data_IF_187948490782
#
_entry.id   IF_187948490782
#
_cell.length_a   1.000
_cell.length_b   1.000
_cell.length_c   1.000
_cell.angle_alpha   90.00
_cell.angle_beta   90.00
_cell.angle_gamma   90.00
#
_symmetry.space_group_name_H-M   'P 1'
#
loop_
_entity.id
_entity.type
_entity.pdbx_description
1 polymer ?
#
# COMPACT_ATOMS: atom_id res chain seq x y z
N UNK A 1 7.82 24.40 25.62
CA UNK A 1 8.41 24.82 24.18
C UNK A 1 7.43 23.04 23.53
N UNK A 2 5.89 23.22 22.91
CA UNK A 2 5.73 21.92 22.24
C UNK A 2 6.81 22.30 21.08
N UNK A 3 7.30 20.75 21.21
CA UNK A 3 8.09 20.51 19.74
C UNK A 3 6.71 20.16 18.99
N UNK A 4 7.09 21.19 17.39
CA UNK A 4 6.37 20.74 16.29
C UNK A 4 6.75 19.08 16.08
N UNK A 5 5.91 17.88 15.58
CA UNK A 5 5.78 16.87 15.34
C UNK A 5 6.83 16.91 13.81
N UNK A 6 7.51 15.96 13.42
CA UNK A 6 8.57 16.17 12.19
C UNK A 6 7.73 14.55 11.40
N UNK A 7 7.23 14.13 10.55
CA UNK A 7 6.85 13.26 9.84
C UNK A 7 7.70 13.04 8.49
N UNK A 8 7.80 12.11 8.55
CA UNK A 8 9.16 11.82 6.90
C UNK A 8 8.12 10.81 6.45
N UNK A 9 7.74 10.93 5.42
CA UNK A 9 7.12 10.31 4.13
C UNK A 9 8.50 9.99 3.04
N UNK A 10 8.55 8.76 3.30
CA UNK A 10 9.43 7.83 2.23
C UNK A 10 8.81 7.49 0.69
N UNK A 11 8.59 7.92 -0.07
CA UNK A 11 7.71 7.81 -1.80
C UNK A 11 6.65 8.98 -1.60
N UNK A 12 7.11 10.02 -1.12
CA UNK A 12 6.18 11.34 -1.35
C UNK A 12 5.19 11.46 -2.30
N UNK A 13 6.17 11.13 -3.67
CA UNK A 13 5.27 11.37 -5.03
C UNK A 13 4.52 10.14 -5.33
N UNK A 14 4.25 9.08 -4.27
CA UNK A 14 3.57 7.78 -4.78
C UNK A 14 1.76 8.36 -4.26
N UNK A 15 1.08 7.75 -4.75
CA UNK A 15 -0.41 7.99 -4.56
C UNK A 15 -0.79 8.00 -3.16
N UNK A 16 -0.49 7.24 -2.30
CA UNK A 16 -1.06 7.31 -0.75
C UNK A 16 0.36 8.44 -0.14
N UNK A 17 1.48 8.83 -0.61
CA UNK A 17 2.18 9.88 0.22
C UNK A 17 1.92 10.71 -0.56
N UNK A 18 1.23 11.35 -1.53
CA UNK A 18 0.85 12.92 -1.97
C UNK A 18 -0.48 13.00 -1.31
N UNK A 19 -1.59 12.11 -1.27
CA UNK A 19 -2.70 12.15 -0.12
C UNK A 19 -2.20 12.85 1.09
N UNK A 20 -1.42 12.04 1.68
CA UNK A 20 -0.85 12.08 3.13
C UNK A 20 -0.17 13.44 3.22
N UNK A 21 0.53 13.61 1.89
CA UNK A 21 1.24 15.29 1.97
C UNK A 21 0.41 16.35 2.10
N UNK A 22 -1.18 16.40 1.49
CA UNK A 22 -2.15 17.06 0.99
C UNK A 22 -2.82 17.21 2.31
N UNK A 23 -2.89 16.09 3.22
CA UNK A 23 -3.56 16.45 4.24
C UNK A 23 -3.03 17.09 5.84
N UNK A 24 -1.74 16.68 5.56
CA UNK A 24 -0.57 17.09 6.57
C UNK A 24 -0.24 18.11 6.32
N UNK A 25 -0.46 19.13 5.18
CA UNK A 25 0.25 20.76 4.79
C UNK A 25 -0.18 21.69 5.55
N UNK A 26 -1.55 21.83 6.38
CA UNK A 26 -2.46 22.46 7.22
C UNK A 26 -2.29 22.10 8.45
N UNK A 27 -1.74 21.23 8.84
CA UNK A 27 -1.76 20.55 10.26
C UNK A 27 -0.07 21.03 11.16
N UNK A 28 0.10 21.23 12.35
CA UNK A 28 1.02 21.66 12.80
C UNK A 28 2.29 20.84 13.02
N UNK A 29 2.37 19.94 11.98
CA UNK A 29 3.57 19.21 11.77
C UNK A 29 5.07 19.71 10.69
N UNK A 30 5.86 19.19 10.52
CA UNK A 30 6.94 19.50 9.71
C UNK A 30 6.72 18.47 9.09
N UNK A 31 6.89 18.53 7.72
CA UNK A 31 7.01 17.31 6.96
C UNK A 31 8.22 17.28 5.91
N UNK A 32 8.75 15.99 5.93
CA UNK A 32 9.84 15.39 5.71
C UNK A 32 9.51 15.10 4.27
N UNK A 33 9.87 15.29 3.30
CA UNK A 33 9.05 14.87 2.11
C UNK A 33 10.28 14.10 1.36
N UNK A 34 10.17 12.94 0.86
CA UNK A 34 11.69 11.86 -0.06
C UNK A 34 10.79 11.05 -0.76
N UNK A 35 11.34 11.03 -2.12
CA UNK A 35 11.55 9.39 -2.84
C UNK A 35 12.91 9.55 -4.00
N UNK A 36 12.81 8.66 -4.68
CA UNK A 36 14.43 7.97 -4.57
C UNK A 36 14.98 8.84 -5.42
N UNK A 37 14.80 10.06 -5.93
CA UNK A 37 16.03 11.02 -6.44
C UNK A 37 16.70 11.67 -5.00
N UNK A 38 15.97 11.91 -3.93
CA UNK A 38 16.11 12.75 -2.53
C UNK A 38 17.03 11.56 -1.66
N UNK A 39 16.23 10.18 -1.45
CA UNK A 39 16.79 9.65 -0.68
C UNK A 39 16.34 8.36 -1.27
N UNK A 40 17.16 7.01 -1.69
CA UNK A 40 17.21 5.75 -1.93
C UNK A 40 17.02 5.61 -0.69
N UNK A 41 15.55 4.29 -0.75
CA UNK A 41 15.90 3.80 1.06
C UNK A 41 16.30 2.67 0.85
N UNK A 42 16.82 2.16 -0.49
CA UNK A 42 18.00 0.72 -0.53
C UNK A 42 19.47 1.01 -0.17
N UNK A 43 19.62 2.54 0.15
CA UNK A 43 20.86 2.94 0.59
C UNK A 43 20.80 2.97 1.88
N UNK A 44 20.67 2.15 2.69
CA UNK A 44 21.25 2.05 4.12
C UNK A 44 21.75 3.31 4.49
N UNK A 45 23.18 4.21 4.42
CA UNK A 45 24.08 5.07 4.51
C UNK A 45 22.73 6.53 4.51
N UNK A 46 22.29 6.44 3.25
CA UNK A 46 21.60 8.00 3.08
C UNK A 46 20.56 7.71 4.14
N UNK A 47 19.71 6.55 4.41
CA UNK A 47 18.68 6.49 5.16
C UNK A 47 18.78 6.88 6.30
N UNK A 48 20.24 6.33 7.35
CA UNK A 48 20.90 6.34 8.44
C UNK A 48 20.93 8.39 8.36
N UNK A 49 21.85 9.09 7.68
CA UNK A 49 22.22 9.97 7.68
C UNK A 49 20.98 10.93 7.48
N UNK A 50 20.01 10.82 6.76
CA UNK A 50 18.99 12.00 6.81
C UNK A 50 17.77 11.64 7.91
N UNK A 51 17.78 10.13 8.51
CA UNK A 51 17.14 10.40 9.51
C UNK A 51 17.65 10.85 10.97
N UNK A 52 19.34 10.84 10.95
CA UNK A 52 20.27 10.90 11.91
C UNK A 52 20.26 12.76 11.93
N UNK A 53 19.92 13.24 10.78
CA UNK A 53 20.23 14.81 10.47
C UNK A 53 18.63 15.62 10.53
N UNK A 54 17.48 14.92 10.61
CA UNK A 54 15.95 15.26 10.37
C UNK A 54 15.43 15.38 11.96
N UNK A 55 15.55 14.00 12.36
CA UNK A 55 15.21 13.09 13.79
C UNK A 55 13.44 13.31 13.53
N UNK A 56 13.33 12.53 12.57
CA UNK A 56 11.40 12.83 12.62
C UNK A 56 11.60 11.67 13.84
N UNK A 57 9.72 12.03 14.10
CA UNK A 57 8.81 11.40 15.07
C UNK A 57 8.35 10.16 14.53
N UNK A 58 8.11 10.14 13.49
CA UNK A 58 7.05 9.22 12.52
C UNK A 58 7.89 8.62 11.07
N UNK A 59 7.99 7.96 10.57
CA UNK A 59 8.62 7.46 9.54
C UNK A 59 7.25 7.05 8.73
N UNK A 60 7.12 7.25 7.59
CA UNK A 60 5.70 6.38 7.16
C UNK A 60 6.80 6.12 5.60
N UNK A 61 6.47 4.75 5.43
CA UNK A 61 7.47 4.21 3.69
C UNK A 61 5.78 4.16 2.96
N UNK A 62 5.74 4.61 2.20
CA UNK A 62 5.18 4.71 1.47
C UNK A 62 5.76 4.59 0.06
N UNK A 63 6.97 4.02 -0.07
CA UNK A 63 7.95 3.60 -0.88
C UNK A 63 7.91 2.43 -1.07
N UNK A 64 8.19 1.60 -2.78
CA UNK A 64 8.13 0.30 -3.02
C UNK A 64 7.38 -0.09 -4.28
N UNK A 65 8.27 -1.00 -4.80
CA UNK A 65 8.07 -1.90 -6.33
C UNK A 65 6.26 -2.47 -6.31
N UNK A 66 5.47 -2.03 -6.91
CA UNK A 66 4.23 -2.24 -6.38
C UNK A 66 3.41 -2.76 -8.00
N UNK A 67 3.96 -2.95 -9.10
CA UNK A 67 3.84 -3.62 -10.15
C UNK A 67 4.22 -4.75 -10.34
N UNK A 68 3.29 -5.69 -10.33
CA UNK A 68 3.44 -7.44 -9.89
C UNK A 68 4.48 -7.75 -10.97
N UNK A 69 4.17 -7.65 -12.18
CA UNK A 69 4.55 -8.47 -13.41
C UNK A 69 6.32 -8.17 -13.32
N UNK A 70 6.53 -6.71 -13.39
CA UNK A 70 7.65 -6.46 -12.77
C UNK A 70 8.72 -6.76 -12.02
N UNK A 71 8.29 -7.02 -10.61
CA UNK A 71 8.27 -7.90 -9.65
C UNK A 71 8.61 -9.53 -9.78
N UNK A 72 7.74 -10.08 -10.92
CA UNK A 72 7.91 -11.63 -11.13
C UNK A 72 9.23 -11.30 -12.19
N UNK A 73 9.80 -10.32 -13.07
CA UNK A 73 10.45 -10.02 -13.89
C UNK A 73 11.73 -9.38 -13.36
N UNK A 74 11.85 -9.09 -12.52
CA UNK A 74 13.14 -8.71 -11.34
C UNK A 74 13.09 -8.81 -10.15
N UNK A 75 12.90 -10.21 -9.56
CA UNK A 75 12.75 -10.34 -8.08
C UNK A 75 13.73 -10.06 -7.18
N UNK A 76 15.20 -9.44 -7.29
CA UNK A 76 16.38 -9.42 -6.59
C UNK A 76 15.80 -7.64 -6.67
N UNK A 77 15.49 -6.62 -7.48
CA UNK A 77 15.21 -5.24 -7.58
C UNK A 77 13.32 -5.46 -6.53
N UNK A 78 12.64 -6.33 -6.54
CA UNK A 78 11.30 -6.46 -5.58
C UNK A 78 11.91 -6.53 -4.22
N UNK A 79 12.63 -7.29 -4.05
CA UNK A 79 13.39 -7.71 -2.61
C UNK A 79 14.02 -6.21 -2.21
N UNK A 80 14.58 -5.72 -2.83
CA UNK A 80 15.85 -4.55 -2.04
C UNK A 80 14.97 -3.61 -2.06
N UNK A 81 14.23 -3.18 -2.83
CA UNK A 81 13.00 -1.81 -2.63
C UNK A 81 12.48 -2.56 -1.10
N UNK A 82 11.39 -3.33 -1.72
CA UNK A 82 10.06 -3.20 -0.84
C UNK A 82 10.92 -4.59 0.64
N UNK A 83 11.96 -5.21 0.96
CA UNK A 83 12.15 -5.63 2.13
C UNK A 83 13.39 -5.18 2.52
N UNK A 84 14.63 -4.78 1.64
CA UNK A 84 15.70 -4.09 2.07
C UNK A 84 15.44 -2.53 2.91
N UNK A 85 14.68 -2.03 1.89
CA UNK A 85 14.28 -0.86 1.91
C UNK A 85 13.59 -0.43 3.37
N UNK A 86 12.65 -1.29 3.82
CA UNK A 86 11.76 -1.41 4.82
C UNK A 86 12.78 -1.81 5.91
N UNK A 87 13.36 -2.78 6.06
CA UNK A 87 14.53 -3.31 6.49
C UNK A 87 15.14 -1.54 6.86
N UNK A 88 15.55 -0.92 6.40
CA UNK A 88 16.64 -0.06 6.70
C UNK A 88 16.01 1.16 7.42
N UNK A 89 15.07 1.59 6.83
CA UNK A 89 13.65 2.92 7.66
C UNK A 89 13.62 2.14 9.07
N UNK A 90 13.61 0.86 9.05
CA UNK A 90 13.39 0.33 10.58
C UNK A 90 14.44 0.50 11.46
N UNK A 91 15.67 0.20 11.05
CA UNK A 91 16.57 0.52 11.50
C UNK A 91 17.05 1.85 12.24
N UNK A 92 16.69 2.87 10.75
CA UNK A 92 16.83 4.44 11.30
C UNK A 92 15.74 4.91 12.30
N UNK A 93 14.10 4.22 11.83
CA UNK A 93 13.78 5.04 13.10
C UNK A 93 13.88 4.35 14.67
N UNK A 94 14.28 2.83 14.75
CA UNK A 94 14.57 2.54 16.18
C UNK A 94 15.63 3.30 16.68
N UNK A 95 17.04 3.62 16.09
CA UNK A 95 17.83 4.74 16.44
C UNK A 95 17.17 6.14 16.55
N UNK A 96 16.51 6.71 16.01
CA UNK A 96 16.02 7.65 15.99
C UNK A 96 15.12 7.48 17.13
N UNK A 97 14.28 6.76 17.75
CA UNK A 97 13.20 6.46 18.35
C UNK A 97 11.88 7.14 17.76
N UNK A 98 11.88 6.82 16.34
CA UNK A 98 10.76 7.28 15.78
C UNK A 98 9.66 6.31 15.79
N UNK A 99 8.44 6.24 15.49
CA UNK A 99 7.45 5.29 14.70
C UNK A 99 7.93 5.07 13.61
N UNK A 100 7.67 3.99 13.29
CA UNK A 100 7.57 3.33 11.97
C UNK A 100 6.31 2.82 11.23
N UNK A 101 5.80 3.90 10.21
CA UNK A 101 3.97 3.22 9.67
C UNK A 101 4.79 2.41 8.25
N UNK A 102 4.90 0.86 8.14
CA UNK A 102 4.89 0.37 6.92
C UNK A 102 3.54 0.18 6.20
N UNK A 103 3.43 0.39 4.95
CA UNK A 103 2.13 -0.04 4.48
C UNK A 103 2.93 -0.77 3.48
N UNK A 104 1.77 -2.38 3.41
CA UNK A 104 1.64 -3.30 2.99
C UNK A 104 0.55 -3.77 2.20
N UNK A 105 0.63 -5.31 1.78
CA UNK A 105 -0.68 -5.48 0.81
C UNK A 105 -1.70 -6.75 1.39
N UNK A 106 -2.86 -6.89 0.26
CA UNK A 106 -3.30 -7.83 0.58
C UNK A 106 -2.77 -9.31 -0.08
N UNK A 107 -1.71 -9.05 -0.91
CA UNK A 107 -1.39 -10.32 -1.72
C UNK A 107 -0.14 -10.68 -1.09
N UNK A 108 -0.32 -10.53 0.46
CA UNK A 108 0.64 -11.32 1.39
C UNK A 108 -0.10 -12.87 1.68
N UNK A 109 -1.18 -12.64 1.03
CA UNK A 109 -2.33 -14.16 1.51
C UNK A 109 -2.24 -14.71 -0.31
N UNK A 110 -2.71 -16.04 0.12
CA UNK A 110 -2.15 -16.90 -0.66
C UNK A 110 -3.55 -16.93 -2.33
N UNK A 111 -4.74 -16.64 -1.52
CA UNK A 111 -6.03 -16.38 -2.54
C UNK A 111 -7.04 -17.78 -2.65
N UNK A 112 -6.59 -18.85 -1.15
CA UNK A 112 -7.66 -19.78 -1.18
C UNK A 112 -9.00 -19.69 -0.03
N UNK A 113 -8.94 -18.72 0.59
CA UNK A 113 -9.67 -17.93 1.17
C UNK A 113 -11.29 -17.93 0.97
N UNK A 114 -12.26 -18.21 1.72
CA UNK A 114 -13.66 -17.97 1.41
C UNK A 114 -14.13 -17.04 2.29
N UNK A 115 -13.79 -16.62 3.17
CA UNK A 115 -13.72 -15.53 4.15
C UNK A 115 -13.12 -14.61 4.26
N UNK A 116 -13.27 -13.19 4.56
CA UNK A 116 -12.63 -12.10 4.74
C UNK A 116 -11.13 -12.55 5.15
N UNK A 117 -9.93 -12.15 4.84
CA UNK A 117 -8.73 -12.32 5.84
C UNK A 117 -8.38 -11.21 6.75
N UNK A 118 -8.20 -11.77 8.18
CA UNK A 118 -8.36 -11.12 9.56
C UNK A 118 -6.40 -10.35 9.75
N UNK A 119 -6.44 -10.08 10.14
CA UNK A 119 -4.82 -9.52 10.90
C UNK A 119 -4.42 -10.56 11.23
N UNK A 120 -5.05 -11.86 11.93
CA UNK A 120 -4.08 -13.01 12.84
C UNK A 120 -4.04 -13.92 11.74
N UNK A 121 -4.97 -14.25 10.52
CA UNK A 121 -4.71 -15.08 9.45
C UNK A 121 -2.91 -15.21 9.06
N UNK A 122 -2.25 -16.36 8.96
CA UNK A 122 -1.14 -16.25 8.41
C UNK A 122 -1.03 -16.02 6.73
N UNK A 123 -0.18 -15.57 6.87
CA UNK A 123 0.49 -15.00 5.25
C UNK A 123 0.83 -16.39 4.33
N UNK A 124 0.88 -16.57 3.67
CA UNK A 124 1.41 -17.34 2.54
C UNK A 124 0.94 -16.87 1.07
N UNK A 125 2.33 -15.78 0.47
CA UNK A 125 1.87 -14.56 -0.49
C UNK A 125 2.57 -15.88 -1.59
N UNK A 126 1.57 -15.79 -2.80
CA UNK A 126 2.15 -16.31 -4.39
C UNK A 126 3.20 -15.79 -5.18
N UNK A 127 3.16 -14.09 -4.64
CA UNK A 127 3.59 -13.71 -6.07
C UNK A 127 5.12 -13.08 -5.09
N UNK A 128 5.59 -12.70 -6.34
CA UNK A 128 7.12 -12.49 -5.85
C UNK A 128 6.87 -10.66 -4.75
N UNK A 129 6.13 -10.23 -5.32
CA UNK A 129 5.51 -9.08 -5.08
C UNK A 129 4.99 -9.35 -3.88
N UNK A 130 3.74 -9.72 -3.22
CA UNK A 130 3.84 -10.68 -2.05
C UNK A 130 4.66 -10.73 -1.23
N UNK A 131 5.56 -11.78 -1.50
CA UNK A 131 6.98 -12.29 -0.68
C UNK A 131 7.90 -11.09 -0.53
N UNK A 132 8.03 -9.81 -1.35
CA UNK A 132 8.79 -9.25 -0.74
C UNK A 132 8.39 -8.25 0.33
N UNK A 133 6.54 -7.92 -0.36
CA UNK A 133 6.20 -7.10 0.97
C UNK A 133 6.22 -7.63 2.47
N UNK A 134 5.83 -9.45 1.96
CA UNK A 134 6.02 -10.02 3.89
C UNK A 134 7.29 -9.50 4.25
N UNK A 135 8.51 -10.22 3.38
CA UNK A 135 9.67 -10.17 4.05
C UNK A 135 10.26 -8.68 4.29
N UNK A 136 9.35 -7.06 3.48
CA UNK A 136 9.38 -6.27 4.72
C UNK A 136 8.21 -5.73 5.57
N UNK A 137 7.48 -6.61 6.29
CA UNK A 137 6.59 -7.09 7.34
C UNK A 137 7.54 -7.34 8.23
N UNK A 138 8.14 -8.14 7.87
CA UNK A 138 9.03 -8.82 9.01
C UNK A 138 10.52 -8.30 9.50
N UNK A 139 10.70 -7.18 8.61
CA UNK A 139 12.32 -7.05 9.01
C UNK A 139 11.46 -5.43 10.16
N UNK A 140 10.64 -5.28 9.70
CA UNK A 140 9.92 -3.76 10.37
C UNK A 140 9.54 -4.94 12.05
N UNK A 141 8.91 -6.04 12.15
CA UNK A 141 8.71 -6.32 13.20
C UNK A 141 9.86 -6.63 13.80
N UNK A 142 10.64 -7.12 13.27
CA UNK A 142 11.90 -7.29 13.87
C UNK A 142 12.92 -6.11 14.38
N UNK A 143 13.02 -5.38 13.42
CA UNK A 143 13.76 -4.15 13.81
C UNK A 143 13.68 -3.00 14.40
N UNK A 144 12.41 -2.89 14.37
CA UNK A 144 11.61 -1.52 14.79
C UNK A 144 10.51 -2.01 15.87
N UNK A 145 10.44 -1.84 17.00
CA UNK A 145 9.25 -1.91 18.82
C UNK A 145 8.35 -1.22 18.11
N UNK A 146 8.33 0.26 17.78
CA UNK A 146 7.21 0.78 17.62
C UNK A 146 6.88 1.03 16.25
N UNK A 147 6.03 0.40 15.85
CA UNK A 147 5.63 0.37 14.57
C UNK A 147 4.11 0.33 14.03
N UNK A 148 3.30 0.23 13.26
CA UNK A 148 2.24 0.05 12.61
C UNK A 148 2.76 -0.38 10.99
N UNK A 149 1.98 -1.56 10.76
CA UNK A 149 2.06 -2.10 9.90
C UNK A 149 0.45 -2.15 8.91
N UNK A 150 0.32 -1.66 7.76
CA UNK A 150 -0.97 -1.10 7.50
C UNK A 150 -0.98 -2.15 5.92
N UNK A 151 -1.83 -3.28 6.07
CA UNK A 151 -1.73 -4.10 5.02
C UNK A 151 -3.36 -3.09 4.00
N UNK A 152 -3.35 -3.11 3.02
CA UNK A 152 -4.28 -2.27 2.45
C UNK A 152 -4.48 -3.14 0.93
N UNK A 153 -5.90 -2.89 -0.17
CA UNK A 153 -5.89 -3.61 -1.07
C UNK A 153 -6.19 -2.67 -2.28
N UNK A 154 -6.07 -2.66 -3.21
CA UNK A 154 -6.24 -2.62 -4.56
C UNK A 154 -6.60 -0.83 -4.35
N UNK A 155 -5.45 -0.27 -4.09
CA UNK A 155 -5.47 1.36 -3.65
C UNK A 155 -5.67 1.75 -4.95
N UNK A 156 -6.76 2.65 -5.34
CA UNK A 156 -6.73 3.16 -6.57
C UNK A 156 -7.28 4.89 -6.30
N UNK A 157 -7.06 6.01 -7.47
CA UNK A 157 -6.96 7.86 -6.85
C UNK A 157 -5.95 7.96 -8.37
N UNK A 158 -5.26 9.28 -7.70
CA UNK A 158 -4.62 9.44 -8.69
C UNK A 158 -3.41 9.13 -9.53
N UNK A 159 -3.00 8.92 -10.36
CA UNK A 159 -1.72 8.23 -11.05
C UNK A 159 -2.35 7.32 -11.67
N UNK A 160 -1.08 6.46 -11.89
CA UNK A 160 -1.22 5.18 -12.49
C UNK A 160 -1.68 4.35 -11.66
N UNK A 161 -3.25 3.00 -11.75
CA UNK A 161 -3.77 2.50 -11.17
C UNK A 161 -4.25 1.84 -11.92
N UNK A 162 -5.03 0.50 -11.52
CA UNK A 162 -6.52 -0.02 -12.24
C UNK A 162 -7.42 0.45 -12.72
N UNK A 163 -7.88 1.45 -11.89
CA UNK A 163 -8.88 2.83 -12.09
C UNK A 163 -8.51 3.51 -13.25
N UNK A 164 -7.54 4.26 -13.24
CA UNK A 164 -6.89 5.19 -14.50
C UNK A 164 -6.89 4.39 -15.64
N UNK A 165 -6.62 3.38 -15.41
CA UNK A 165 -6.48 2.54 -16.70
C UNK A 165 -7.60 2.06 -17.53
N UNK A 166 -8.95 1.82 -16.54
CA UNK A 166 -10.48 1.70 -16.87
C UNK A 166 -10.77 2.45 -17.47
N UNK A 167 -10.61 4.04 -16.90
CA UNK A 167 -11.03 5.34 -17.46
C UNK A 167 -10.75 5.47 -18.04
N UNK A 168 -9.24 5.37 -18.84
CA UNK A 168 -8.49 5.45 -20.01
C UNK A 168 -9.32 4.87 -20.81
N UNK A 169 -9.63 3.38 -20.95
CA UNK A 169 -9.80 2.69 -22.17
C UNK A 169 -11.72 2.67 -22.17
N UNK A 170 -12.65 3.53 -21.33
CA UNK A 170 -13.84 3.77 -21.49
C UNK A 170 -13.77 5.03 -22.30
N UNK A 171 -12.99 5.83 -21.83
CA UNK A 171 -12.68 7.46 -22.54
C UNK A 171 -12.65 7.30 -24.45
N UNK A 172 -11.62 6.23 -24.68
CA UNK A 172 -11.31 5.73 -25.85
C UNK A 172 -12.13 4.83 -26.54
N UNK A 173 -12.96 4.48 -25.63
CA UNK A 173 -14.46 3.44 -26.24
C UNK A 173 -13.78 1.99 -26.66
N UNK A 174 -12.73 1.39 -25.80
CA UNK A 174 -12.34 -0.04 -26.32
C UNK A 174 -12.49 -0.83 -25.33
N UNK A 175 -13.22 -2.12 -25.63
CA UNK A 175 -13.50 -3.23 -24.67
C UNK A 175 -12.96 -3.60 -24.02
N UNK A 176 -13.06 -3.33 -22.36
CA UNK A 176 -12.07 -3.84 -21.41
C UNK A 176 -12.48 -5.39 -20.98
N UNK A 177 -11.57 -5.98 -20.80
CA UNK A 177 -11.56 -7.44 -20.40
C UNK A 177 -10.64 -7.63 -18.93
N UNK A 178 -11.47 -7.53 -17.96
CA UNK A 178 -11.70 -7.53 -16.67
C UNK A 178 -11.78 -9.39 -15.83
N UNK A 179 -11.16 -9.85 -14.70
CA UNK A 179 -11.10 -10.77 -14.29
C UNK A 179 -12.42 -10.40 -13.48
N UNK A 180 -13.48 -11.71 -13.68
CA UNK A 180 -14.71 -12.14 -12.67
C UNK A 180 -14.16 -12.99 -11.64
N UNK A 181 -12.95 -13.43 -11.40
CA UNK A 181 -12.97 -14.63 -10.23
C UNK A 181 -11.62 -14.19 -9.81
N UNK A 182 -11.16 -12.93 -9.57
CA UNK A 182 -10.13 -11.66 -8.79
C UNK A 182 -11.10 -10.89 -8.11
N UNK A 183 -11.39 -11.41 -7.02
CA UNK A 183 -12.07 -10.89 -5.37
C UNK A 183 -11.51 -10.28 -4.77
N UNK A 184 -11.56 -8.57 -4.60
CA UNK A 184 -11.11 -8.05 -3.01
C UNK A 184 -11.49 -6.96 -3.07
N UNK A 185 -11.06 -5.96 -2.06
CA UNK A 185 -11.58 -4.62 -1.54
C UNK A 185 -10.62 -3.53 -2.36
N UNK A 186 -11.44 -2.25 -2.96
CA UNK A 186 -11.01 -1.51 -3.46
C UNK A 186 -10.97 -0.44 -2.60
N UNK A 187 -10.13 0.64 -2.64
CA UNK A 187 -9.24 1.15 -1.27
C UNK A 187 -9.51 2.75 -1.87
N UNK A 188 -10.01 3.39 -1.78
CA UNK A 188 -9.53 5.17 -1.90
C UNK A 188 -8.14 5.67 -1.39
N UNK A 189 -7.28 6.30 -2.11
CA UNK A 189 -6.30 6.63 -1.76
C UNK A 189 -6.67 7.55 -0.80
N UNK A 190 -6.86 8.61 -0.73
CA UNK A 190 -7.41 9.30 0.23
C UNK A 190 -7.94 8.98 1.48
N UNK A 191 -8.95 8.03 1.65
CA UNK A 191 -9.95 7.27 3.02
C UNK A 191 -8.36 6.94 3.55
N UNK A 192 -7.38 5.89 2.56
CA UNK A 192 -6.51 5.08 3.70
C UNK A 192 -5.55 6.18 3.99
N UNK A 193 -5.34 7.49 3.37
CA UNK A 193 -4.15 8.35 3.76
C UNK A 193 -4.56 9.22 5.50
N UNK A 194 -6.16 9.25 5.54
CA UNK A 194 -6.90 9.51 6.22
C UNK A 194 -6.78 9.08 7.28
N UNK A 195 -6.97 7.19 7.10
CA UNK A 195 -6.75 6.27 8.09
C UNK A 195 -5.92 5.98 8.71
N UNK A 196 -4.38 6.16 8.01
CA UNK A 196 -3.27 6.40 8.13
C UNK A 196 -2.64 7.11 9.43
N UNK A 197 -3.16 8.56 8.94
CA UNK A 197 -2.89 9.81 9.92
C UNK A 197 -3.56 9.31 11.28
N UNK A 198 -4.68 9.10 11.17
CA UNK A 198 -5.54 8.46 12.35
C UNK A 198 -4.60 7.30 13.38
N UNK A 199 -4.33 6.29 12.69
CA UNK A 199 -3.67 4.96 13.28
C UNK A 199 -2.22 5.64 13.87
N UNK A 200 -1.48 6.56 12.93
CA UNK A 200 -0.10 7.43 13.50
C UNK A 200 -0.29 8.08 15.13
N UNK A 201 -1.72 8.94 15.35
CA UNK A 201 -1.61 9.92 16.57
C UNK A 201 -1.82 8.84 17.45
N UNK A 202 -3.19 7.93 16.85
CA UNK A 202 -4.03 7.28 18.43
C UNK A 202 -3.90 5.88 18.55
N UNK A 203 -3.45 4.96 17.62
CA UNK A 203 -3.59 3.40 17.72
C UNK A 203 -2.31 2.70 18.40
N UNK A 204 -2.47 1.51 19.40
CA UNK A 204 -1.39 1.19 19.61
C UNK A 204 -0.63 0.67 18.48
N UNK A 205 0.75 0.55 18.59
CA UNK A 205 1.59 -0.38 18.34
C UNK A 205 1.15 -1.86 17.65
N UNK A 206 1.15 -2.45 16.16
CA UNK A 206 0.53 -3.84 15.63
C UNK A 206 0.48 -3.64 14.29
N UNK A 207 -0.40 -4.88 13.99
CA UNK A 207 -0.47 -5.07 12.51
C UNK A 207 -2.29 -4.61 12.31
N UNK A 208 -2.26 -3.60 11.26
CA UNK A 208 -3.77 -3.39 10.84
C UNK A 208 -3.98 -3.60 9.32
N UNK A 209 -5.38 -4.12 9.03
CA UNK A 209 -5.96 -3.92 8.23
C UNK A 209 -6.90 -2.84 7.68
N UNK A 210 -6.32 -1.99 6.23
CA UNK A 210 -6.87 -0.60 6.34
C UNK A 210 -7.93 -0.90 4.89
N UNK A 211 -9.07 -1.06 4.61
CA UNK A 211 -9.47 -0.84 3.37
C UNK A 211 -10.77 -0.52 3.34
N UNK A 212 -11.15 -0.31 1.86
CA UNK A 212 -12.89 -0.09 2.06
C UNK A 212 -13.71 -0.85 2.19
N UNK A 213 -15.00 -0.61 2.78
CA UNK A 213 -16.21 -1.52 2.55
C UNK A 213 -16.50 -2.57 1.76
N UNK A 214 -17.22 -3.36 2.07
CA UNK A 214 -17.47 -4.73 0.65
C UNK A 214 -16.29 -5.31 -0.18
N UNK A 215 -16.85 -5.80 -1.00
CA UNK A 215 -16.22 -6.37 -1.86
C UNK A 215 -16.47 -6.60 -3.27
N UNK A 216 -15.56 -6.62 -4.10
CA UNK A 216 -16.08 -6.98 -5.26
C UNK A 216 -14.94 -7.95 -6.53
N UNK A 217 -15.60 -8.14 -7.71
CA UNK A 217 -14.56 -8.72 -8.30
C UNK A 217 -13.91 -7.49 -9.49
N UNK A 218 -12.89 -7.92 -10.19
CA UNK A 218 -12.14 -6.80 -10.89
C UNK A 218 -13.16 -6.28 -12.15
N UNK A 219 -13.77 -7.48 -12.34
CA UNK A 219 -14.91 -7.04 -13.48
C UNK A 219 -16.28 -6.30 -13.15
N UNK A 220 -16.78 -6.62 -11.56
CA UNK A 220 -17.42 -5.42 -10.87
C UNK A 220 -16.98 -4.00 -10.59
N UNK A 221 -16.17 -4.06 -10.45
CA UNK A 221 -15.09 -2.91 -10.29
C UNK A 221 -15.32 -2.18 -11.58
N UNK A 222 -14.79 -2.82 -12.36
CA UNK A 222 -14.41 -2.31 -13.98
C UNK A 222 -15.90 -1.74 -14.56
N UNK A 223 -17.10 -2.69 -14.36
CA UNK A 223 -18.43 -2.23 -14.64
C UNK A 223 -18.70 -0.59 -14.27
N UNK A 224 -18.63 -0.69 -12.04
CA UNK A 224 -18.65 0.22 -11.87
C UNK A 224 -18.23 1.66 -12.16
N UNK A 225 -16.66 1.63 -12.58
CA UNK A 225 -15.97 2.76 -13.19
C UNK A 225 -16.52 2.91 -14.25
N UNK A 226 -17.06 2.34 -15.30
CA UNK A 226 -17.24 2.61 -16.32
C UNK A 226 -18.83 3.52 -16.81
N UNK A 227 -19.66 2.79 -15.95
CA UNK A 227 -21.02 3.04 -15.29
C UNK A 227 -21.03 4.71 -14.80
N UNK A 228 -20.53 5.06 -14.06
CA UNK A 228 -19.74 6.24 -12.89
C UNK A 228 -19.36 7.25 -13.99
N UNK A 229 -18.40 6.81 -15.23
CA UNK A 229 -18.02 7.76 -16.13
C UNK A 229 -18.70 8.27 -17.21
N UNK A 230 -20.38 7.68 -17.18
CA UNK A 230 -21.37 7.67 -18.52
C UNK A 230 -20.59 7.08 -19.39
N UNK A 231 -19.59 6.54 -19.88
CA UNK A 231 -19.45 5.65 -20.99
C UNK A 231 -20.27 4.19 -21.00
N UNK A 232 -20.79 4.20 -22.47
CA UNK A 232 -21.23 3.24 -23.20
C UNK A 232 -20.19 2.27 -23.10
N UNK A 233 -18.75 1.68 -22.83
CA UNK A 233 -17.92 1.30 -22.95
C UNK A 233 -18.06 -0.67 -22.53
N UNK A 234 -18.06 -1.64 -23.80
CA UNK A 234 -18.41 -2.83 -23.08
C UNK A 234 -17.31 -3.40 -22.19
N UNK A 235 -17.74 -3.92 -20.67
CA UNK A 235 -17.04 -4.50 -20.38
C UNK A 235 -17.42 -6.27 -19.97
N UNK A 236 -16.02 -7.17 -20.48
CA UNK A 236 -16.53 -8.39 -20.69
C UNK A 236 -15.38 -9.47 -19.58
N UNK A 237 -16.62 -10.20 -18.91
CA UNK A 237 -15.85 -10.97 -18.12
C UNK A 237 -14.58 -11.98 -18.65
N UNK A 238 -13.85 -12.18 -18.20
CA UNK A 238 -12.44 -13.03 -18.07
C UNK A 238 -12.13 -13.90 -17.41
N UNK A 239 -11.47 -14.94 -17.47
CA UNK A 239 -10.70 -15.71 -15.96
C UNK A 239 -9.33 -15.12 -16.20
N UNK A 240 -8.91 -15.13 -14.59
CA UNK A 240 -7.64 -14.55 -14.29
C UNK A 240 -6.42 -14.92 -15.14
N UNK A 241 -6.27 -16.14 -15.52
CA UNK A 241 -5.60 -16.93 -16.48
C UNK A 241 -5.67 -16.34 -18.00
N UNK A 242 -6.79 -15.54 -18.17
CA UNK A 242 -6.48 -14.86 -19.50
C UNK A 242 -5.30 -13.86 -20.17
N UNK A 243 -4.65 -14.34 -21.39
CA UNK A 243 -3.60 -13.73 -22.06
C UNK A 243 -3.51 -12.08 -22.03
N UNK A 244 -4.97 -11.82 -21.43
CA UNK A 244 -5.11 -10.49 -22.10
C UNK A 244 -4.68 -9.74 -20.79
N UNK A 245 -4.59 -10.49 -19.70
CA UNK A 245 -4.46 -9.88 -18.52
C UNK A 245 -2.51 -9.94 -18.23
N UNK A 246 -2.42 -9.33 -17.56
CA UNK A 246 -0.95 -8.66 -17.38
C UNK A 246 -0.24 -9.22 -16.15
N UNK A 247 -0.73 -9.35 -15.20
CA UNK A 247 -0.10 -9.99 -13.92
C UNK A 247 -1.22 -11.19 -13.15
N UNK A 248 -1.00 -12.21 -12.67
CA UNK A 248 -1.56 -12.75 -11.80
C UNK A 248 -1.50 -12.58 -10.17
N UNK A 249 -2.51 -12.60 -9.79
CA UNK A 249 -3.35 -12.45 -8.25
C UNK A 249 -3.98 -13.31 -7.74
N UNK A 250 -3.93 -13.19 -6.47
CA UNK A 250 -4.91 -14.45 -5.59
C UNK A 250 -5.99 -13.83 -6.12
N UNK A 251 -6.57 -15.14 -5.89
CA UNK A 251 -8.44 -15.00 -6.78
C UNK A 251 -9.22 -14.34 -5.87
N UNK A 252 -8.33 -14.32 -4.50
CA UNK A 252 -9.34 -13.74 -3.21
C UNK A 252 -8.45 -13.22 -2.31
N UNK A 253 -8.72 -12.07 -2.09
CA UNK A 253 -7.76 -10.82 -0.82
C UNK A 253 -8.75 -10.27 0.10
N UNK A 254 -9.99 -9.90 -0.34
CA UNK A 254 -10.60 -9.35 0.50
C UNK A 254 -10.14 -9.71 2.02
N UNK A 255 -9.44 -8.62 2.40
CA UNK A 255 -9.43 -7.96 3.90
C UNK A 255 -10.85 -7.77 4.71
N UNK A 256 -10.66 -7.71 6.04
CA UNK A 256 -11.64 -7.94 7.21
C UNK A 256 -10.73 -6.62 8.28
N UNK A 257 -11.08 -5.48 8.33
CA UNK A 257 -10.52 -4.03 9.00
C UNK A 257 -11.07 -5.01 10.53
N UNK A 258 -10.36 -6.14 11.19
CA UNK A 258 -10.93 -6.68 12.34
C UNK A 258 -10.12 -5.66 13.62
N UNK A 259 -8.89 -5.39 13.45
CA UNK A 259 -8.03 -4.91 14.50
C UNK A 259 -8.60 -3.20 14.70
N UNK A 260 -8.56 -2.42 13.85
CA UNK A 260 -9.74 -1.11 13.13
C UNK A 260 -10.97 -1.24 14.75
N UNK A 261 -11.73 -2.19 14.18
CA UNK A 261 -12.70 -1.67 14.80
C UNK A 261 -12.11 -2.29 16.21
N UNK A 262 -11.68 -3.23 16.33
CA UNK A 262 -11.31 -3.64 18.31
C UNK A 262 -10.24 -2.42 18.71
N UNK A 263 -9.62 -1.37 18.17
CA UNK A 263 -9.34 -0.26 18.34
C UNK A 263 -10.06 0.53 18.87
N UNK A 264 -11.16 1.01 18.55
CA UNK A 264 -12.35 1.93 18.13
C UNK A 264 -12.03 3.05 17.59
N UNK A 265 -11.10 2.39 16.30
CA UNK A 265 -10.66 3.00 14.90
C UNK A 265 -11.79 3.39 14.01
#
# INVERSE_FOLDING_TARGET
MNHMQKVWICGANGRVGRKMTELLENTPVELLLTDIDAVDITDSKAVRDYAGMNRPHFIVNCAGLTDVAACEENKEEAFKVNALGARNLSVAARMGKARMIQLSTDDVFDGSGQTPYTEFDTPNPQTIYGKSKLAGENFVKEFCNRHIIVRSSWIFGEGSSYFSKIMKLAGEGQTIYAAADQTAVPTGASELAEKIIELMESAPDGLYHVTGQGSCSRYEFAQEIVRLSGSQTEVVPVAAVDDRLTAMRPSYSVLDNMMLRMSGI
#
